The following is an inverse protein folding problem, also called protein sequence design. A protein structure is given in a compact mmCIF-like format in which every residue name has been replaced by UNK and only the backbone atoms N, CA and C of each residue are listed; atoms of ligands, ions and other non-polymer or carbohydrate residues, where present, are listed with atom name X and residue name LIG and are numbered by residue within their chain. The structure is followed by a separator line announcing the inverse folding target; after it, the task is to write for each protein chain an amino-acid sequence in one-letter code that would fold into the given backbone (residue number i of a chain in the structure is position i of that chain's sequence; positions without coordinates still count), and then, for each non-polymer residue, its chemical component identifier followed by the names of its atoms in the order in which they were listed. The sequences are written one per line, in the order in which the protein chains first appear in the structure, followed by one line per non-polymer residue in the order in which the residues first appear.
data_IF_404421462945
#
_entry.id   IF_404421462945
#
_cell.length_a   1.000
_cell.length_b   1.000
_cell.length_c   1.000
_cell.angle_alpha   90.00
_cell.angle_beta   90.00
_cell.angle_gamma   90.00
#
_symmetry.space_group_name_H-M   'P 1'
#
loop_
_entity.id
_entity.type
_entity.pdbx_description
1 polymer ?
#
# COMPACT_ATOMS: atom_id res chain seq x y z
N UNK A 1 18.08 3.87 -16.52
CA UNK A 1 18.64 5.18 -15.02
C UNK A 1 17.37 5.64 -14.41
N UNK A 2 16.00 5.74 -15.55
CA UNK A 2 15.05 6.51 -14.83
C UNK A 2 13.99 5.29 -13.75
N UNK A 3 14.68 3.86 -14.14
CA UNK A 3 13.70 2.33 -13.64
C UNK A 3 14.07 2.09 -12.56
N UNK A 4 15.03 2.89 -11.81
CA UNK A 4 15.49 2.80 -10.65
C UNK A 4 15.54 4.07 -9.61
N UNK A 5 14.96 4.59 -9.70
CA UNK A 5 15.17 5.96 -9.45
C UNK A 5 14.13 5.68 -8.11
N UNK A 6 13.06 5.10 -8.38
CA UNK A 6 11.72 4.80 -7.82
C UNK A 6 12.33 3.68 -6.24
N UNK A 7 12.54 2.92 -6.50
CA UNK A 7 13.18 1.91 -5.79
C UNK A 7 14.50 2.95 -4.88
N UNK A 8 15.43 3.97 -5.69
CA UNK A 8 16.82 4.25 -4.78
C UNK A 8 15.44 5.08 -3.65
N UNK A 9 14.77 5.86 -4.20
CA UNK A 9 14.39 6.58 -2.99
C UNK A 9 13.26 5.95 -1.97
N UNK A 10 12.62 4.60 -2.29
CA UNK A 10 12.39 3.28 -1.23
C UNK A 10 13.06 2.88 -0.64
N UNK A 11 14.56 2.71 -1.09
CA UNK A 11 15.69 2.11 -0.12
C UNK A 11 16.17 3.24 0.63
N UNK A 12 16.24 4.47 0.44
CA UNK A 12 16.40 5.66 1.15
C UNK A 12 15.27 5.62 2.30
N UNK A 13 14.14 5.56 1.61
CA UNK A 13 13.55 5.55 2.80
C UNK A 13 13.79 4.33 4.39
N UNK A 14 13.52 3.34 3.47
CA UNK A 14 13.61 1.86 4.74
C UNK A 14 14.95 2.52 5.87
N UNK A 15 15.97 3.02 5.00
CA UNK A 15 16.94 2.98 5.68
C UNK A 15 16.77 4.37 6.76
N UNK A 16 16.18 5.26 6.34
CA UNK A 16 15.91 6.04 7.19
C UNK A 16 14.77 5.56 8.05
N UNK A 17 14.17 4.94 8.40
CA UNK A 17 13.15 4.70 9.33
C UNK A 17 13.99 3.69 9.69
N UNK A 18 15.02 2.92 9.55
CA UNK A 18 15.59 1.70 10.43
C UNK A 18 16.12 2.33 11.75
N UNK A 19 16.92 3.67 11.02
CA UNK A 19 17.74 4.78 12.60
C UNK A 19 17.38 5.10 13.29
N UNK A 20 15.66 5.16 13.24
CA UNK A 20 14.63 5.75 14.36
C UNK A 20 14.51 4.29 14.94
N UNK A 21 14.94 4.20 16.34
CA UNK A 21 14.33 2.85 17.06
C UNK A 21 12.59 3.01 17.79
N UNK A 22 12.38 4.24 17.57
CA UNK A 22 11.27 4.16 17.58
C UNK A 22 10.16 3.22 16.95
N UNK A 23 10.62 3.34 15.98
CA UNK A 23 10.21 3.33 14.68
C UNK A 23 9.93 1.44 14.61
N UNK A 24 10.65 0.46 14.83
CA UNK A 24 10.74 -0.88 15.36
C UNK A 24 9.83 -1.28 16.03
N UNK A 25 9.35 -0.28 17.07
CA UNK A 25 8.61 -0.59 18.69
C UNK A 25 6.86 -0.19 17.93
N UNK A 26 6.31 0.29 16.60
CA UNK A 26 5.17 0.90 15.81
C UNK A 26 4.80 -0.57 15.61
N UNK A 27 3.31 -0.31 15.91
CA UNK A 27 2.78 -1.62 15.46
C UNK A 27 2.65 -1.73 13.17
N UNK A 28 2.18 -2.43 12.52
CA UNK A 28 1.99 -2.48 10.99
C UNK A 28 1.63 -1.08 10.61
N UNK A 29 0.17 -0.64 10.93
CA UNK A 29 -0.63 0.48 10.67
C UNK A 29 0.40 1.74 10.86
N UNK A 30 0.87 1.99 11.82
CA UNK A 30 1.91 2.87 11.86
C UNK A 30 2.75 2.85 11.06
N UNK A 31 3.77 1.73 11.21
CA UNK A 31 4.95 1.30 10.60
C UNK A 31 4.77 2.24 8.69
N UNK A 32 3.26 1.46 8.44
CA UNK A 32 3.49 1.97 7.15
C UNK A 32 2.72 3.67 7.01
N UNK A 33 2.26 4.07 7.81
CA UNK A 33 1.55 5.64 7.90
C UNK A 33 3.39 6.31 8.25
N UNK A 34 4.29 5.91 8.52
CA UNK A 34 5.61 6.42 8.54
C UNK A 34 6.45 6.15 7.19
N UNK A 35 6.52 4.76 6.38
CA UNK A 35 6.74 5.03 5.41
C UNK A 35 6.07 5.56 4.20
N UNK A 36 4.64 5.95 4.68
CA UNK A 36 4.21 7.14 3.43
C UNK A 36 4.57 8.51 3.28
N UNK A 37 4.96 8.36 4.84
CA UNK A 37 4.81 10.23 4.87
C UNK A 37 6.51 10.49 4.66
N UNK A 38 7.17 9.46 5.11
CA UNK A 38 8.86 9.59 5.20
C UNK A 38 8.99 9.89 3.17
N UNK A 39 8.37 8.68 2.83
CA UNK A 39 8.67 8.29 1.12
C UNK A 39 8.13 9.74 0.47
N UNK A 40 7.02 9.48 0.48
CA UNK A 40 6.70 10.84 0.26
C UNK A 40 7.06 12.62 0.25
N UNK A 41 7.64 12.79 1.31
CA UNK A 41 8.41 13.53 1.82
C UNK A 41 9.77 13.65 0.87
N UNK A 42 10.53 12.38 0.59
CA UNK A 42 11.33 12.37 -0.70
C UNK A 42 10.55 12.68 -1.54
N UNK A 43 9.92 11.97 -2.40
CA UNK A 43 9.08 12.94 -3.66
C UNK A 43 9.04 14.16 -3.91
N UNK A 44 8.50 14.40 -3.00
CA UNK A 44 8.37 15.95 -2.63
C UNK A 44 9.50 16.87 -2.78
N UNK A 45 10.58 16.67 -2.00
CA UNK A 45 11.96 17.71 -2.45
C UNK A 45 12.38 17.42 -3.64
N UNK A 46 12.11 16.03 -4.34
CA UNK A 46 12.44 15.94 -5.56
C UNK A 46 11.24 15.99 -6.86
N UNK A 47 10.04 17.06 -6.44
CA UNK A 47 8.95 17.06 -7.42
C UNK A 47 9.14 17.04 -8.84
N UNK A 48 9.59 18.10 -9.12
CA UNK A 48 10.06 18.59 -10.46
C UNK A 48 10.97 17.10 -11.49
N UNK A 49 11.54 16.67 -10.97
CA UNK A 49 12.04 15.59 -11.00
C UNK A 49 11.50 14.20 -11.55
N UNK A 50 10.65 14.05 -10.40
CA UNK A 50 9.54 12.69 -10.04
C UNK A 50 8.63 12.78 -11.44
N UNK A 51 7.94 14.49 -11.14
CA UNK A 51 6.90 14.75 -12.24
C UNK A 51 7.33 14.72 -13.81
N UNK A 52 8.86 14.65 -14.14
CA UNK A 52 9.30 14.68 -15.18
C UNK A 52 9.33 13.28 -15.90
N UNK A 53 9.59 12.35 -15.02
CA UNK A 53 9.63 10.93 -15.23
C UNK A 53 8.08 10.43 -15.34
N UNK A 54 6.85 10.86 -14.43
CA UNK A 54 6.01 10.13 -14.67
C UNK A 54 5.10 10.81 -15.98
N UNK A 55 5.67 11.88 -16.63
CA UNK A 55 4.85 12.51 -17.58
C UNK A 55 3.63 12.90 -17.28
N UNK A 56 3.32 13.54 -16.19
CA UNK A 56 2.16 15.16 -16.01
C UNK A 56 1.17 14.10 -15.69
N UNK A 57 1.03 13.07 -14.81
CA UNK A 57 0.07 12.04 -14.65
C UNK A 57 -0.89 11.37 -15.29
N UNK A 58 -0.94 11.48 -16.76
CA UNK A 58 -1.24 10.40 -17.85
C UNK A 58 -0.87 8.85 -16.76
N UNK A 59 -1.50 8.14 -16.78
CA UNK A 59 -1.24 6.23 -16.60
C UNK A 59 -0.78 5.57 -17.78
N UNK A 60 0.17 6.41 -17.97
CA UNK A 60 0.75 5.47 -19.71
C UNK A 60 1.24 4.05 -19.15
N UNK A 61 1.56 2.85 -20.12
CA UNK A 61 2.28 1.91 -20.22
C UNK A 61 3.80 2.03 -19.25
N UNK A 62 4.28 3.01 -19.84
CA UNK A 62 5.43 3.68 -19.74
C UNK A 62 5.43 4.26 -18.04
N UNK A 63 5.15 4.30 -17.29
CA UNK A 63 4.62 5.03 -15.82
C UNK A 63 4.44 3.71 -15.28
N UNK A 64 3.95 2.74 -15.70
CA UNK A 64 3.91 1.48 -15.05
C UNK A 64 4.85 0.84 -15.40
N UNK A 65 6.11 0.48 -16.05
CA UNK A 65 7.15 0.08 -16.09
C UNK A 65 8.51 0.56 -15.09
N UNK A 66 8.14 2.22 -15.20
CA UNK A 66 9.32 2.61 -14.37
C UNK A 66 8.99 2.35 -12.98
N UNK A 67 8.07 1.99 -12.57
CA UNK A 67 7.30 1.84 -11.38
C UNK A 67 7.52 -0.02 -10.73
N UNK A 68 7.57 -0.75 -12.12
CA UNK A 68 8.18 -2.09 -11.55
C UNK A 68 9.09 -2.74 -10.94
N UNK A 69 9.46 -1.63 -10.45
CA UNK A 69 11.14 -2.67 -9.18
C UNK A 69 10.26 -1.89 -7.92
N UNK A 70 9.88 -0.88 -8.14
CA UNK A 70 9.41 -0.38 -6.93
C UNK A 70 7.79 -0.78 -6.21
N UNK A 71 6.95 -1.24 -7.09
CA UNK A 71 6.18 -2.16 -6.75
C UNK A 71 6.60 -3.47 -6.63
N UNK A 72 7.38 -4.01 -6.80
CA UNK A 72 8.14 -5.44 -6.21
C UNK A 72 8.75 -5.37 -5.00
N UNK A 73 9.04 -4.37 -4.46
CA UNK A 73 9.97 -4.15 -2.96
C UNK A 73 8.92 -3.25 -2.55
N UNK A 74 7.66 -2.70 -2.72
CA UNK A 74 6.99 -2.66 -2.27
C UNK A 74 6.01 -3.45 -1.00
N UNK A 75 5.50 -4.34 -2.01
CA UNK A 75 4.57 -5.50 -1.65
C UNK A 75 5.98 -6.43 -1.25
N UNK A 76 6.66 -6.44 -1.53
CA UNK A 76 7.55 -7.33 -0.22
C UNK A 76 7.51 -6.36 1.04
N UNK A 77 7.82 -5.62 1.43
CA UNK A 77 7.61 -4.48 2.72
C UNK A 77 6.60 -4.69 3.59
N UNK A 78 5.39 -4.50 2.36
CA UNK A 78 4.11 -5.07 3.20
C UNK A 78 3.97 -6.62 3.54
N UNK A 79 4.39 -7.69 2.84
CA UNK A 79 4.56 -8.57 3.47
C UNK A 79 5.38 -9.16 4.66
N UNK A 80 6.03 -8.11 4.74
CA UNK A 80 7.21 -8.04 6.08
C UNK A 80 6.72 -7.49 7.01
N UNK A 81 5.66 -6.01 6.80
CA UNK A 81 4.68 -6.04 8.31
C UNK A 81 3.88 -6.82 9.19
N UNK A 82 3.84 -7.97 8.37
CA UNK A 82 3.23 -8.92 9.29
C UNK A 82 1.76 -8.65 9.85
N UNK A 83 0.72 -7.96 8.82
CA UNK A 83 -0.28 -7.43 8.90
C UNK A 83 -0.97 -8.57 9.34
N UNK A 84 -1.55 -8.59 11.02
CA UNK A 84 -2.75 -9.51 11.24
C UNK A 84 -3.86 -9.32 10.57
N UNK A 85 -4.32 -10.56 10.20
CA UNK A 85 -5.67 -10.68 9.53
C UNK A 85 -5.64 -12.08 9.57
N UNK A 86 -7.16 -12.36 9.15
CA UNK A 86 -8.07 -13.41 9.57
C UNK A 86 -7.10 -14.85 8.84
N UNK A 87 -7.26 -15.70 10.32
CA UNK A 87 -6.50 -17.33 9.84
C UNK A 87 -7.73 -17.95 8.70
N UNK A 88 -7.69 -18.29 7.63
CA UNK A 88 -8.47 -19.08 7.16
C UNK A 88 -8.62 -20.30 7.03
N UNK A 89 -7.16 -20.80 7.25
CA UNK A 89 -6.66 -22.69 7.73
C UNK A 89 -6.63 -23.09 6.15
N UNK A 90 -7.01 -23.03 5.69
CA UNK A 90 -6.79 -23.53 4.23
C UNK A 90 -5.53 -23.14 3.32
N UNK A 91 -4.61 -23.76 2.40
CA UNK A 91 -3.77 -23.34 2.08
C UNK A 91 -3.74 -22.11 0.51
N UNK A 92 -4.69 -22.52 -0.01
CA UNK A 92 -5.26 -22.04 -1.26
C UNK A 92 -5.72 -20.36 -1.02
N UNK A 93 -6.56 -20.22 0.04
CA UNK A 93 -7.32 -19.14 0.55
C UNK A 93 -6.44 -18.43 1.29
N UNK A 94 -5.44 -18.93 2.15
CA UNK A 94 -4.08 -18.25 2.71
C UNK A 94 -3.42 -17.39 1.77
N UNK A 95 -3.27 -18.37 0.72
CA UNK A 95 -2.56 -17.58 -0.64
C UNK A 95 -2.68 -16.62 -1.33
N UNK A 96 -4.41 -16.73 -1.46
CA UNK A 96 -5.14 -15.63 -2.12
C UNK A 96 -5.17 -14.49 -1.45
N UNK A 97 -5.35 -14.48 0.03
CA UNK A 97 -5.51 -13.72 0.64
C UNK A 97 -4.23 -12.41 0.46
N UNK A 98 -3.21 -13.23 0.85
CA UNK A 98 -1.56 -12.65 0.73
C UNK A 98 -1.70 -11.79 -0.54
N UNK A 99 -1.88 -13.07 -1.88
CA UNK A 99 -2.00 -11.87 -2.93
C UNK A 99 -2.86 -11.01 -2.82
N UNK A 100 -4.06 -10.98 -2.21
CA UNK A 100 -4.75 -9.68 -2.30
C UNK A 100 -4.58 -8.69 -1.64
N UNK A 101 -3.78 -8.83 -0.97
CA UNK A 101 -3.34 -7.80 -0.07
C UNK A 101 -1.83 -7.13 -0.33
N UNK A 102 -1.44 -7.75 -0.87
CA UNK A 102 0.15 -7.18 -1.96
C UNK A 102 -1.01 -5.85 -2.69
N UNK A 103 -1.97 -6.86 -3.98
CA UNK A 103 -2.27 -6.18 -4.75
C UNK A 103 -3.56 -5.15 -4.48
N UNK A 104 -4.11 -4.70 -3.13
CA UNK A 104 -4.91 -3.76 -2.62
C UNK A 104 -3.88 -2.66 -2.49
N UNK A 105 -3.02 -2.85 -1.77
CA UNK A 105 -1.76 -2.12 -0.86
C UNK A 105 -1.22 -1.70 -2.47
N UNK A 106 -0.33 -2.15 -3.38
CA UNK A 106 0.16 -1.52 -4.79
C UNK A 106 -1.11 -0.60 -5.01
N UNK A 107 -1.96 -0.90 -5.52
CA UNK A 107 -3.36 -0.06 -6.04
C UNK A 107 -3.66 1.49 -4.76
N UNK A 108 -4.04 1.25 -3.79
CA UNK A 108 -3.54 2.08 -2.72
C UNK A 108 -2.43 3.35 -2.95
N UNK A 109 -1.26 2.31 -3.25
CA UNK A 109 -0.27 3.39 -3.19
C UNK A 109 -0.24 3.71 -4.36
N UNK A 110 -0.22 3.48 -5.79
CA UNK A 110 -0.67 3.96 -6.96
C UNK A 110 -1.69 5.08 -6.71
N UNK A 111 -2.91 5.03 -6.40
CA UNK A 111 -3.76 6.22 -6.30
C UNK A 111 -2.89 7.18 -5.13
N UNK A 112 -2.63 6.99 -4.27
CA UNK A 112 -2.14 7.80 -3.55
C UNK A 112 -0.95 8.60 -3.85
N UNK A 113 -0.05 8.04 -5.09
CA UNK A 113 0.74 8.68 -6.37
C UNK A 113 0.36 9.78 -7.11
N UNK A 114 -1.44 9.28 -7.55
CA UNK A 114 -1.78 10.22 -8.33
C UNK A 114 -2.34 11.34 -7.52
N UNK A 115 -2.81 10.97 -6.49
CA UNK A 115 -3.34 12.07 -5.77
C UNK A 115 -1.87 12.83 -5.41
N UNK A 116 -0.91 13.06 -5.13
CA UNK A 116 -0.10 13.44 -4.73
C UNK A 116 0.48 14.56 -5.98
N UNK A 117 0.15 13.59 -7.42
CA UNK A 117 0.73 14.61 -8.74
C UNK A 117 -0.14 15.26 -8.67
N UNK A 118 -1.17 15.58 -8.17
CA UNK A 118 -2.43 16.32 -8.56
C UNK A 118 -2.75 17.63 -7.45
N UNK A 119 -1.87 17.02 -6.12
CA UNK A 119 -2.46 18.18 -5.39
C UNK A 119 -1.32 19.97 -5.32
N UNK A 120 -1.95 20.45 -5.25
CA UNK A 120 -1.43 21.75 -5.02
C UNK A 120 -1.78 22.36 -3.85
N UNK A 121 -2.31 21.58 -2.64
CA UNK A 121 -2.60 22.23 -1.30
C UNK A 121 -0.79 22.67 -0.76
N UNK A 122 -1.20 23.76 0.18
CA UNK A 122 -0.01 24.14 1.03
C UNK A 122 0.77 23.26 1.68
N UNK A 123 1.69 22.91 0.93
CA UNK A 123 2.90 21.83 1.73
C UNK A 123 2.67 20.07 1.70
N UNK A 124 1.57 20.20 0.57
CA UNK A 124 0.81 18.82 -0.03
C UNK A 124 0.20 18.08 1.19
N UNK A 125 -0.53 19.20 2.23
CA UNK A 125 -1.64 18.87 3.49
C UNK A 125 -2.68 17.63 2.92
N UNK A 126 -3.30 18.23 1.75
CA UNK A 126 -4.26 16.91 1.41
C UNK A 126 -3.50 15.72 1.03
N UNK A 127 -2.01 15.55 0.55
CA UNK A 127 -1.92 14.44 0.62
C UNK A 127 -1.63 13.50 1.70
N UNK A 128 -1.09 14.19 2.47
CA UNK A 128 -0.58 13.90 4.20
C UNK A 128 -2.51 13.50 4.80
N UNK A 129 -3.46 13.70 4.16
CA UNK A 129 -4.89 13.52 4.65
C UNK A 129 -5.44 12.87 4.24
N UNK A 130 -4.85 12.07 2.59
CA UNK A 130 -5.23 10.95 1.72
C UNK A 130 -4.89 10.07 2.62
N UNK A 131 -3.03 10.11 2.54
CA UNK A 131 -2.53 9.11 3.27
C UNK A 131 -3.16 8.89 4.73
N UNK A 132 -3.27 8.96 5.67
CA UNK A 132 -3.97 8.83 7.44
C UNK A 132 -4.88 8.03 7.02
N UNK A 133 -6.22 8.41 6.41
CA UNK A 133 -7.25 8.64 5.86
C UNK A 133 -7.38 7.04 4.86
N UNK A 134 -6.45 6.55 3.94
CA UNK A 134 -6.49 5.93 3.24
C UNK A 134 -6.21 4.18 3.82
N UNK A 135 -4.53 4.64 4.48
CA UNK A 135 -3.97 3.77 5.77
C UNK A 135 -5.06 3.17 6.22
N UNK A 136 -5.43 4.30 7.55
CA UNK A 136 -6.38 3.51 8.34
C UNK A 136 -7.43 3.04 7.81
N UNK A 137 -8.25 3.77 6.92
CA UNK A 137 -9.81 2.32 6.56
C UNK A 137 -8.93 1.47 5.88
N UNK A 138 -8.40 1.16 5.38
CA UNK A 138 -7.33 0.05 4.56
C UNK A 138 -7.43 -1.08 5.67
N UNK A 139 -6.82 -0.79 6.90
CA UNK A 139 -6.46 -1.50 7.88
C UNK A 139 -7.96 -2.30 8.85
N UNK A 140 -8.74 -1.12 9.02
CA UNK A 140 -10.23 -1.65 9.27
C UNK A 140 -10.72 -1.91 8.84
N UNK A 141 -10.80 -1.58 7.05
CA UNK A 141 -11.29 -3.35 6.43
C UNK A 141 -10.69 -4.78 6.60
N UNK A 142 -9.63 -4.82 7.14
CA UNK A 142 -8.82 -5.29 7.68
C UNK A 142 -9.28 -6.38 8.99
N UNK A 143 -9.49 -5.99 9.99
CA UNK A 143 -10.33 -5.92 11.10
C UNK A 143 -10.77 -7.31 11.09
N UNK A 144 -10.27 -7.90 11.63
CA UNK A 144 -10.55 -9.42 12.21
C UNK A 144 -12.53 -9.72 12.29
N UNK A 145 -12.91 -9.01 13.29
CA UNK A 145 -14.17 -9.09 13.83
C UNK A 145 -15.15 -9.21 12.08
N UNK A 146 -15.19 -7.82 11.73
CA UNK A 146 -16.55 -7.81 10.44
C UNK A 146 -15.68 -8.63 9.52
N UNK A 147 -14.55 -8.87 9.01
CA UNK A 147 -14.39 -9.42 8.14
C UNK A 147 -14.51 -11.18 8.10
N UNK A 148 -14.70 -11.78 9.43
CA UNK A 148 -15.09 -12.92 9.78
C UNK A 148 -16.33 -13.20 9.77
N UNK A 149 -17.28 -12.30 9.98
CA UNK A 149 -19.00 -11.95 9.97
C UNK A 149 -18.90 -12.13 8.26
N UNK A 150 -18.28 -11.47 7.72
CA UNK A 150 -18.44 -11.13 5.91
C UNK A 150 -18.24 -12.76 5.86
N UNK A 151 -17.01 -13.52 5.71
CA UNK A 151 -16.87 -14.39 5.75
C UNK A 151 -17.34 -15.97 6.15
N UNK A 152 -18.23 -15.75 7.22
CA UNK A 152 -18.90 -17.19 7.85
C UNK A 152 -20.40 -16.65 6.72
N UNK A 153 -21.25 -16.00 6.59
CA UNK A 153 -22.35 -15.06 5.81
C UNK A 153 -21.87 -15.77 4.39
N UNK A 154 -20.88 -15.57 3.45
CA UNK A 154 -20.47 -15.76 2.35
C UNK A 154 -20.44 -17.55 2.25
N UNK A 155 -19.93 -18.33 3.39
CA UNK A 155 -19.34 -19.68 3.30
C UNK A 155 -21.12 -20.33 3.48
N UNK A 156 -21.89 -19.50 4.71
CA UNK A 156 -23.39 -20.38 4.67
C UNK A 156 -23.98 -20.07 3.21
N UNK A 157 -24.00 -18.88 2.38
CA UNK A 157 -24.52 -18.93 1.25
C UNK A 157 -24.36 -19.54 0.46
N UNK A 158 -22.97 -20.32 -0.15
CA UNK A 158 -22.02 -20.55 -0.79
C UNK A 158 -22.85 -22.22 -0.35
N UNK A 159 -22.66 -22.83 0.50
CA UNK A 159 -23.23 -24.32 1.27
C UNK A 159 -24.79 -24.00 0.51
N UNK A 160 -25.64 -23.16 1.20
CA UNK A 160 -27.44 -23.04 0.74
C UNK A 160 -27.55 -23.17 -0.75
N UNK A 161 -26.47 -22.48 -1.63
CA UNK A 161 -26.73 -22.57 -2.79
C UNK A 161 -26.29 -24.16 -3.17
N UNK A 162 -25.12 -24.95 -3.06
CA UNK A 162 -25.54 -26.24 -3.46
C UNK A 162 -26.71 -27.22 -2.90
N UNK A 163 -26.95 -26.70 -1.90
CA UNK A 163 -27.63 -27.68 -1.47
C UNK A 163 -29.22 -27.53 -2.09
N UNK A 164 -29.34 -26.54 -3.11
CA UNK A 164 -30.59 -25.85 -3.62
C UNK A 164 -30.69 -26.67 -5.19
N UNK A 165 -29.16 -27.02 -5.35
CA UNK A 165 -29.36 -27.32 -6.81
C UNK A 165 -29.44 -29.39 -6.29
#
# INVERSE_FOLDING_TARGET
IDNHVFKAFFDQTVKLLEKSEEYGTFDPRNKLLSFYFTYFELLTANRSFVLSILGNGDPSMKSLRVLKELRSAFTEYITELEIETLDLKEEKLEKLKDKSIKESSWTQFLVTLKFWMEDSSAGFEKTDMFIEKSVNTGFDLLDVKPLKSIIDFGKFLFKEKIQMK
#
